data_IF_714755055270
#
_entry.id   IF_714755055270
#
_cell.length_a   1.000
_cell.length_b   1.000
_cell.length_c   1.000
_cell.angle_alpha   90.00
_cell.angle_beta   90.00
_cell.angle_gamma   90.00
#
_symmetry.space_group_name_H-M   'P 1'
#
loop_
_entity.id
_entity.type
_entity.pdbx_description
1 polymer ?
#
# COMPACT_ATOMS: atom_id res chain seq x y z
N UNK A 1 -38.87 8.71 20.25
CA UNK A 1 -39.90 9.72 19.51
C UNK A 1 -39.24 10.95 19.64
N UNK A 2 -38.76 11.73 20.70
CA UNK A 2 -37.78 12.82 20.95
C UNK A 2 -36.36 12.97 20.11
N UNK A 3 -35.53 11.97 20.57
CA UNK A 3 -34.41 11.58 19.55
C UNK A 3 -34.52 11.82 18.14
N UNK A 4 -35.38 11.69 17.65
CA UNK A 4 -35.46 11.22 15.95
C UNK A 4 -36.38 12.67 15.92
N UNK A 5 -36.93 13.43 16.12
CA UNK A 5 -37.19 14.70 16.03
C UNK A 5 -36.05 15.46 16.13
N UNK A 6 -34.93 15.67 16.88
CA UNK A 6 -33.89 16.45 17.52
C UNK A 6 -32.52 15.52 16.20
N UNK A 7 -32.26 14.76 15.84
CA UNK A 7 -31.72 14.05 14.86
C UNK A 7 -32.17 15.03 13.68
N UNK A 8 -33.45 15.07 13.56
CA UNK A 8 -33.71 15.15 12.13
C UNK A 8 -33.54 16.95 11.86
N UNK A 9 -33.43 17.49 13.23
CA UNK A 9 -32.91 19.02 12.97
C UNK A 9 -31.90 19.36 13.25
N UNK A 10 -31.18 18.43 13.77
CA UNK A 10 -29.35 18.63 13.83
C UNK A 10 -28.94 18.39 12.74
N UNK A 11 -29.20 17.23 12.09
CA UNK A 11 -28.86 17.35 10.68
C UNK A 11 -28.99 18.57 9.41
N UNK A 12 -30.16 19.12 9.45
CA UNK A 12 -29.97 20.84 8.78
C UNK A 12 -29.71 21.99 9.86
N UNK A 13 -29.36 21.98 11.42
CA UNK A 13 -29.10 22.73 11.40
C UNK A 13 -27.37 22.89 11.67
N UNK A 14 -26.66 21.64 11.40
CA UNK A 14 -25.41 21.11 11.58
C UNK A 14 -24.79 21.65 10.14
N UNK A 15 -25.45 21.16 9.00
CA UNK A 15 -25.54 21.14 7.76
C UNK A 15 -25.22 22.78 7.52
N UNK A 16 -26.72 23.50 8.31
CA UNK A 16 -26.24 25.19 8.12
C UNK A 16 -25.04 25.55 8.76
N UNK A 17 -24.55 25.31 9.81
CA UNK A 17 -23.33 25.89 10.73
C UNK A 17 -21.95 25.17 10.04
N UNK A 18 -21.93 24.13 9.17
CA UNK A 18 -20.69 23.91 8.33
C UNK A 18 -20.59 24.90 7.21
N UNK A 19 -21.52 25.37 6.79
CA UNK A 19 -21.83 25.87 5.42
C UNK A 19 -21.59 27.07 5.49
N UNK A 20 -22.00 27.87 6.70
CA UNK A 20 -22.41 29.60 6.62
C UNK A 20 -21.15 29.77 7.89
N UNK A 21 -21.11 29.23 8.93
CA UNK A 21 -20.35 29.25 10.03
C UNK A 21 -19.00 28.82 10.23
N UNK A 22 -18.64 28.08 9.34
CA UNK A 22 -16.96 27.52 9.22
C UNK A 22 -16.44 27.91 7.86
N UNK A 23 -15.06 28.15 8.13
CA UNK A 23 -13.88 27.85 6.83
C UNK A 23 -14.13 26.79 6.11
N UNK A 24 -12.98 26.15 5.49
CA UNK A 24 -13.10 24.97 4.45
C UNK A 24 -11.94 24.15 5.34
N UNK A 25 -12.39 23.73 5.95
CA UNK A 25 -11.61 22.23 6.63
C UNK A 25 -11.15 21.87 5.61
N UNK A 26 -9.81 20.83 5.98
CA UNK A 26 -9.02 19.76 5.13
C UNK A 26 -9.57 18.58 4.89
N UNK A 27 -9.19 18.18 4.17
CA UNK A 27 -10.17 16.80 3.77
C UNK A 27 -9.20 15.66 4.12
N UNK A 28 -9.10 15.41 5.56
CA UNK A 28 -8.88 14.24 6.21
C UNK A 28 -9.85 12.81 5.81
N UNK A 29 -9.14 11.60 5.08
CA UNK A 29 -9.85 10.73 4.71
C UNK A 29 -9.82 9.60 6.07
N UNK A 30 -10.29 9.46 7.32
CA UNK A 30 -10.49 9.00 8.50
C UNK A 30 -11.43 7.55 7.65
N UNK A 31 -10.98 6.74 8.13
CA UNK A 31 -11.69 5.15 7.89
C UNK A 31 -12.39 5.19 8.86
N UNK A 32 -13.72 5.43 8.81
CA UNK A 32 -14.71 5.61 9.82
C UNK A 32 -14.62 6.67 10.95
N UNK A 33 -15.81 6.03 12.31
CA UNK A 33 -15.84 7.28 12.94
C UNK A 33 -15.00 6.94 14.16
N UNK A 34 -14.07 5.87 14.28
CA UNK A 34 -12.54 5.67 14.93
C UNK A 34 -13.27 5.44 16.60
N UNK A 35 -12.83 5.80 17.62
CA UNK A 35 -12.90 5.30 18.87
C UNK A 35 -14.48 5.00 19.71
N UNK A 36 -15.26 6.22 18.66
CA UNK A 36 -16.72 6.48 19.23
C UNK A 36 -17.25 5.06 19.36
N UNK A 37 -17.20 4.26 18.13
CA UNK A 37 -17.59 3.08 17.96
C UNK A 37 -17.63 2.17 19.74
N UNK A 38 -15.73 2.32 19.70
CA UNK A 38 -15.56 1.86 20.88
C UNK A 38 -17.01 2.44 22.50
N UNK A 39 -16.74 3.72 22.20
CA UNK A 39 -17.93 4.17 23.33
C UNK A 39 -18.84 3.57 23.42
N UNK A 40 -19.98 3.52 21.64
CA UNK A 40 -21.20 2.95 21.88
C UNK A 40 -21.47 1.89 22.30
N UNK A 41 -20.75 1.29 21.89
CA UNK A 41 -20.69 -0.59 22.18
C UNK A 41 -20.68 -0.81 23.75
N UNK A 42 -19.45 0.48 24.45
CA UNK A 42 -19.79 0.52 25.93
C UNK A 42 -21.10 0.44 26.48
N UNK A 43 -21.57 2.00 25.95
CA UNK A 43 -22.81 2.32 26.32
C UNK A 43 -23.79 1.17 26.18
N UNK A 44 -23.74 0.42 24.93
CA UNK A 44 -24.52 -0.64 24.89
C UNK A 44 -24.57 -1.46 26.20
N UNK A 45 -23.25 -2.15 26.45
CA UNK A 45 -23.20 -3.16 27.69
C UNK A 45 -23.73 -2.53 28.87
N UNK A 46 -23.45 -0.95 29.18
CA UNK A 46 -24.22 -0.52 30.53
C UNK A 46 -25.72 -0.06 30.18
N UNK A 47 -26.12 -0.09 29.20
CA UNK A 47 -27.71 0.22 28.69
C UNK A 47 -28.07 -1.32 29.45
N UNK A 48 -27.38 -2.77 28.94
CA UNK A 48 -27.82 -3.59 29.39
C UNK A 48 -28.25 -4.05 30.79
N UNK A 49 -26.67 -3.66 31.58
CA UNK A 49 -27.11 -3.62 33.30
C UNK A 49 -27.99 -3.26 33.26
N UNK A 50 -27.99 -1.50 33.55
CA UNK A 50 -28.88 -1.08 33.63
C UNK A 50 -30.35 -1.35 33.31
N UNK A 51 -30.81 -1.84 32.55
CA UNK A 51 -32.01 -2.14 32.45
C UNK A 51 -32.92 -3.04 32.68
N UNK A 52 -31.67 -4.57 33.01
CA UNK A 52 -31.92 -5.99 33.63
C UNK A 52 -31.92 -5.58 35.47
N UNK A 53 -31.28 -4.51 35.35
CA UNK A 53 -31.02 -4.33 37.07
C UNK A 53 -32.98 -3.40 36.77
N UNK A 54 -33.30 -2.35 36.72
CA UNK A 54 -34.00 -1.64 37.08
C UNK A 54 -35.34 -3.19 36.54
N UNK A 55 -35.17 -3.74 35.77
CA UNK A 55 -36.62 -5.03 35.87
C UNK A 55 -36.94 -5.37 36.91
N UNK A 56 -35.43 -6.36 37.23
CA UNK A 56 -35.30 -7.08 38.60
C UNK A 56 -35.56 -6.74 39.89
N UNK A 57 -35.48 -5.26 39.81
CA UNK A 57 -35.77 -4.29 41.36
C UNK A 57 -36.53 -4.11 41.22
N UNK A 58 -36.59 -2.87 40.12
CA UNK A 58 -37.98 -1.90 40.62
C UNK A 58 -39.31 -1.88 39.72
N UNK A 59 -39.16 -3.33 38.79
CA UNK A 59 -40.68 -3.33 37.83
C UNK A 59 -41.55 -4.18 38.64
N UNK A 60 -40.91 -4.55 39.99
CA UNK A 60 -41.69 -5.67 40.26
C UNK A 60 -41.99 -7.05 39.81
N UNK A 61 -41.91 -6.97 38.49
CA UNK A 61 -42.19 -8.06 37.67
C UNK A 61 -41.64 -9.88 38.47
N UNK A 62 -40.55 -9.44 39.06
CA UNK A 62 -39.81 -10.76 39.30
C UNK A 62 -40.55 -11.28 40.77
N UNK A 63 -41.24 -10.00 41.57
CA UNK A 63 -42.13 -10.09 43.01
C UNK A 63 -43.46 -10.63 42.44
N UNK A 64 -44.12 -10.58 41.21
CA UNK A 64 -45.03 -10.72 41.22
C UNK A 64 -44.89 -12.42 40.15
N UNK A 65 -43.74 -12.94 39.29
CA UNK A 65 -43.99 -14.02 39.08
C UNK A 65 -43.61 -15.06 40.27
N UNK A 66 -42.95 -14.56 41.18
CA UNK A 66 -42.45 -15.40 42.55
C UNK A 66 -42.34 -14.94 44.01
N UNK A 67 -44.07 -14.72 44.07
CA UNK A 67 -44.06 -14.18 45.47
C UNK A 67 -43.06 -14.59 46.73
N UNK A 68 -42.48 -13.95 46.96
CA UNK A 68 -41.33 -14.71 48.34
C UNK A 68 -39.71 -14.70 47.64
N UNK A 69 -39.53 -14.32 46.98
CA UNK A 69 -38.37 -14.75 46.73
C UNK A 69 -37.20 -13.61 47.27
N UNK A 70 -36.44 -13.92 47.53
CA UNK A 70 -35.15 -13.55 48.41
C UNK A 70 -34.40 -12.27 47.61
N UNK A 71 -34.11 -11.51 48.07
CA UNK A 71 -33.34 -10.56 47.61
C UNK A 71 -31.76 -10.65 46.69
N UNK A 72 -31.17 -12.09 47.54
CA UNK A 72 -30.34 -12.59 46.73
C UNK A 72 -30.70 -13.21 45.70
N UNK A 73 -31.62 -14.15 45.51
CA UNK A 73 -31.79 -14.94 44.11
C UNK A 73 -32.52 -14.20 43.46
N UNK A 74 -33.26 -12.86 43.45
CA UNK A 74 -33.04 -11.73 42.48
C UNK A 74 -31.97 -11.41 41.61
N UNK A 75 -30.84 -11.24 42.97
CA UNK A 75 -29.68 -10.58 42.41
C UNK A 75 -28.61 -11.69 41.17
N UNK A 76 -28.97 -13.06 41.49
CA UNK A 76 -28.79 -14.05 40.81
C UNK A 76 -29.48 -14.22 39.61
N UNK A 77 -30.53 -14.07 39.49
CA UNK A 77 -31.33 -14.41 38.40
C UNK A 77 -31.13 -12.66 37.43
N UNK A 78 -31.06 -11.57 38.10
CA UNK A 78 -30.73 -10.80 37.08
C UNK A 78 -29.46 -10.71 36.28
N UNK A 79 -28.30 -11.05 37.20
CA UNK A 79 -26.88 -11.63 36.52
C UNK A 79 -26.89 -12.79 35.27
N UNK A 80 -27.60 -13.62 35.59
CA UNK A 80 -27.91 -14.46 34.87
C UNK A 80 -28.44 -14.10 33.43
N UNK A 81 -30.17 -13.70 33.56
CA UNK A 81 -30.45 -12.90 32.59
C UNK A 81 -29.55 -11.87 31.59
N UNK A 82 -28.51 -11.16 32.35
CA UNK A 82 -27.52 -10.27 31.80
C UNK A 82 -26.62 -11.04 31.50
N UNK A 83 -26.14 -12.05 31.50
CA UNK A 83 -25.28 -12.64 30.67
C UNK A 83 -25.74 -13.86 29.42
N UNK A 84 -27.08 -13.69 29.87
CA UNK A 84 -27.73 -13.81 28.68
C UNK A 84 -27.54 -13.34 27.71
N UNK A 85 -28.48 -12.55 27.84
CA UNK A 85 -28.65 -11.05 26.90
C UNK A 85 -27.20 -10.43 26.38
N UNK A 86 -25.88 -10.65 27.21
CA UNK A 86 -24.75 -10.22 26.26
C UNK A 86 -24.15 -11.32 25.70
N UNK A 87 -24.49 -12.54 25.85
CA UNK A 87 -23.64 -13.87 24.95
C UNK A 87 -24.47 -13.46 24.03
N UNK A 88 -25.76 -13.11 23.72
CA UNK A 88 -26.57 -13.22 22.75
C UNK A 88 -26.10 -11.93 21.60
N UNK A 89 -25.91 -11.30 22.32
CA UNK A 89 -25.45 -9.54 21.52
C UNK A 89 -24.45 -10.02 20.97
N UNK A 90 -22.69 -10.44 21.57
CA UNK A 90 -21.89 -10.78 21.42
C UNK A 90 -22.29 -12.29 19.87
N UNK A 91 -22.91 -12.97 20.13
CA UNK A 91 -23.42 -14.01 19.28
C UNK A 91 -24.29 -13.38 17.93
N UNK A 92 -24.68 -12.15 17.72
CA UNK A 92 -25.23 -11.60 16.68
C UNK A 92 -23.98 -10.84 16.40
N UNK A 93 -23.12 -10.28 16.59
CA UNK A 93 -21.49 -9.19 16.44
C UNK A 93 -20.77 -10.54 15.69
N UNK A 94 -20.91 -12.04 16.53
CA UNK A 94 -19.49 -12.68 15.53
C UNK A 94 -20.55 -13.20 14.44
N UNK A 95 -21.77 -13.27 14.15
CA UNK A 95 -22.52 -14.10 13.06
C UNK A 95 -22.61 -12.56 11.87
N UNK A 96 -22.52 -11.43 12.16
CA UNK A 96 -23.00 -10.59 11.44
C UNK A 96 -21.33 -10.55 10.55
N UNK A 97 -21.11 -10.44 9.22
CA UNK A 97 -20.02 -9.78 8.79
C UNK A 97 -19.83 -7.88 8.70
N UNK A 98 -18.77 -7.66 8.99
CA UNK A 98 -18.53 -5.81 9.66
C UNK A 98 -18.45 -5.76 7.87
N UNK A 99 -18.20 -6.78 6.90
CA UNK A 99 -17.99 -5.79 5.49
C UNK A 99 -19.18 -6.75 4.74
N UNK A 100 -19.68 -6.60 3.67
CA UNK A 100 -21.39 -7.05 3.22
C UNK A 100 -19.95 -7.37 1.52
N UNK A 101 -20.72 -8.56 1.54
CA UNK A 101 -19.85 -9.28 0.23
C UNK A 101 -19.64 -8.49 -0.81
N UNK A 102 -20.47 -7.60 -1.91
CA UNK A 102 -20.48 -7.13 -2.50
C UNK A 102 -19.40 -5.72 -2.45
N UNK A 103 -19.34 -5.16 -0.99
CA UNK A 103 -18.36 -4.34 -0.85
C UNK A 103 -16.75 -5.19 -1.24
N UNK A 104 -16.63 -5.72 -0.16
CA UNK A 104 -15.14 -7.01 -0.41
C UNK A 104 -15.14 -7.07 -1.70
N UNK A 105 -16.05 -7.36 -2.67
CA UNK A 105 -15.59 -8.09 -3.94
C UNK A 105 -15.80 -6.93 -5.10
N UNK A 106 -15.49 -5.43 -4.52
CA UNK A 106 -15.72 -3.99 -5.08
C UNK A 106 -13.99 -3.56 -4.94
N UNK A 107 -13.71 -3.78 -3.55
CA UNK A 107 -12.23 -3.91 -3.04
C UNK A 107 -11.37 -4.41 -3.68
N UNK A 108 -11.89 -5.83 -3.44
CA UNK A 108 -10.74 -6.86 -4.80
C UNK A 108 -10.47 -6.58 -5.99
N UNK A 109 -12.07 -6.04 -6.64
CA UNK A 109 -11.34 -5.77 -8.38
C UNK A 109 -11.00 -4.36 -8.56
N UNK A 110 -10.91 -3.76 -7.17
CA UNK A 110 -10.06 -1.77 -7.32
C UNK A 110 -8.79 -2.56 -7.02
N UNK A 111 -8.24 -3.55 -6.05
CA UNK A 111 -6.57 -3.82 -6.00
C UNK A 111 -5.97 -4.27 -7.19
N UNK A 112 -6.69 -5.51 -7.53
CA UNK A 112 -6.54 -5.95 -9.22
C UNK A 112 -6.40 -5.08 -9.97
N UNK A 113 -7.03 -4.17 -10.54
CA UNK A 113 -7.09 -3.22 -11.37
C UNK A 113 -6.17 -2.68 -11.11
N UNK A 114 -5.61 -1.90 -9.44
CA UNK A 114 -4.52 -1.23 -9.40
C UNK A 114 -3.34 -1.49 -10.05
N UNK A 115 -3.16 -3.32 -9.50
CA UNK A 115 -1.95 -4.07 -9.89
C UNK A 115 -1.67 -4.37 -11.15
N UNK A 116 -2.65 -4.42 -11.91
CA UNK A 116 -2.63 -4.57 -13.32
C UNK A 116 -1.97 -3.33 -14.15
N UNK A 117 -2.97 -2.33 -13.84
CA UNK A 117 -2.52 -1.09 -13.62
C UNK A 117 -0.87 -0.85 -13.77
N UNK A 118 -0.40 -1.20 -12.51
CA UNK A 118 1.65 -1.09 -12.34
C UNK A 118 1.82 -1.95 -13.21
N UNK A 119 1.51 -3.61 -13.43
CA UNK A 119 2.29 -4.53 -14.02
C UNK A 119 2.47 -3.35 -15.77
N UNK A 120 1.44 -3.33 -16.10
CA UNK A 120 1.23 -2.28 -17.66
C UNK A 120 2.20 -0.65 -17.89
N UNK A 121 2.26 -0.56 -16.50
CA UNK A 121 3.16 0.63 -16.04
C UNK A 121 4.53 0.60 -16.20
N UNK A 122 4.83 -0.58 -15.73
CA UNK A 122 6.13 -1.38 -15.56
C UNK A 122 7.10 -2.32 -16.87
N UNK A 123 6.02 -2.71 -17.59
CA UNK A 123 6.23 -3.76 -18.76
C UNK A 123 6.40 -1.98 -19.95
N UNK A 124 5.88 -1.22 -19.97
CA UNK A 124 5.47 -0.10 -20.92
C UNK A 124 7.26 0.61 -20.97
N UNK A 125 7.56 0.71 -19.33
CA UNK A 125 9.00 1.45 -19.32
C UNK A 125 10.42 0.64 -19.37
N UNK A 126 9.85 -0.91 -19.30
CA UNK A 126 10.80 -1.66 -19.55
C UNK A 126 10.96 -1.41 -21.15
N UNK A 127 9.98 -2.33 -22.00
CA UNK A 127 10.08 -1.70 -23.47
C UNK A 127 10.80 -0.26 -23.86
N UNK A 128 10.45 0.84 -23.11
CA UNK A 128 11.23 2.33 -23.73
C UNK A 128 12.64 1.49 -23.67
N UNK A 129 12.94 1.33 -22.21
CA UNK A 129 14.20 1.39 -22.13
C UNK A 129 14.69 0.19 -23.18
N UNK A 130 14.35 -0.78 -23.51
CA UNK A 130 14.67 -2.01 -24.67
C UNK A 130 14.84 -1.53 -25.88
N UNK A 131 14.13 -0.33 -26.23
CA UNK A 131 13.83 0.68 -28.15
C UNK A 131 15.18 1.21 -27.60
N UNK A 132 14.98 1.65 -26.72
CA UNK A 132 16.73 2.70 -26.39
C UNK A 132 17.59 2.04 -26.84
N UNK A 133 17.85 1.07 -25.98
CA UNK A 133 19.12 0.16 -26.46
C UNK A 133 19.42 -0.19 -27.35
N UNK A 134 17.72 -0.80 -28.28
CA UNK A 134 18.07 -1.13 -29.30
C UNK A 134 18.47 -0.18 -30.59
N UNK A 135 18.55 0.83 -30.60
CA UNK A 135 18.40 1.95 -31.56
C UNK A 135 19.56 3.02 -31.50
N UNK A 136 20.06 2.20 -30.06
CA UNK A 136 22.00 2.90 -29.89
C UNK A 136 22.47 1.61 -30.64
N UNK A 137 22.30 0.44 -30.95
CA UNK A 137 23.18 -0.42 -31.60
C UNK A 137 22.56 -0.07 -33.22
N UNK A 138 22.21 0.59 -33.88
CA UNK A 138 21.82 0.61 -35.18
C UNK A 138 23.12 0.85 -35.58
N UNK A 139 23.58 -0.55 -36.56
CA UNK A 139 24.52 0.18 -37.55
C UNK A 139 24.50 1.00 -38.38
N UNK A 140 23.66 1.74 -38.51
CA UNK A 140 23.65 3.17 -39.13
C UNK A 140 24.04 4.29 -38.73
N UNK A 141 24.55 4.16 -37.33
CA UNK A 141 25.10 5.72 -36.96
C UNK A 141 27.03 5.64 -36.67
N UNK A 142 27.26 4.83 -37.25
CA UNK A 142 28.74 4.41 -37.73
C UNK A 142 29.44 5.39 -38.93
N UNK A 143 29.34 6.71 -38.43
CA UNK A 143 30.13 7.58 -39.43
C UNK A 143 31.27 7.37 -40.53
N UNK A 144 31.30 6.95 -41.73
CA UNK A 144 31.92 6.41 -42.25
C UNK A 144 33.30 7.40 -42.50
N UNK A 145 32.89 8.52 -42.05
CA UNK A 145 34.07 9.63 -42.02
C UNK A 145 35.56 9.72 -40.93
N UNK A 146 35.34 8.68 -39.93
CA UNK A 146 35.98 8.71 -38.86
C UNK A 146 36.98 6.78 -39.89
N UNK A 147 36.93 6.84 -41.26
CA UNK A 147 37.63 5.83 -41.24
C UNK A 147 38.78 6.39 -42.60
N UNK A 148 39.99 6.80 -42.11
CA UNK A 148 41.34 7.39 -42.37
C UNK A 148 41.61 7.51 -44.53
N UNK A 149 41.54 8.05 -45.41
CA UNK A 149 42.01 8.00 -46.89
C UNK A 149 43.54 7.37 -46.47
N UNK A 150 43.33 6.07 -46.28
CA UNK A 150 44.65 6.09 -47.13
C UNK A 150 45.04 5.70 -48.63
N UNK A 151 45.57 6.93 -48.84
CA UNK A 151 46.01 6.41 -50.67
C UNK A 151 46.70 5.97 -51.27
N UNK A 152 46.26 4.58 -52.09
CA UNK A 152 47.00 3.19 -52.20
C UNK A 152 47.48 4.10 -53.55
N UNK A 153 48.70 4.17 -53.23
CA UNK A 153 50.34 4.48 -54.72
C UNK A 153 49.85 2.78 -55.62
N UNK A 154 48.99 3.44 -56.50
CA UNK A 154 48.92 2.36 -57.77
C UNK A 154 50.53 1.79 -58.31
N UNK A 155 50.74 2.39 -58.07
CA UNK A 155 53.19 1.89 -58.62
C UNK A 155 53.36 0.30 -58.40
N UNK A 156 52.63 -0.39 -57.20
CA UNK A 156 53.41 -1.71 -56.67
C UNK A 156 52.33 -3.07 -56.69
N UNK A 157 51.95 -3.48 -57.67
CA UNK A 157 51.14 -4.62 -58.47
C UNK A 157 50.66 -5.23 -57.47
N UNK A 158 49.77 -5.25 -56.61
CA UNK A 158 49.36 -6.00 -55.57
C UNK A 158 48.27 -5.99 -55.71
N UNK A 159 46.93 -6.92 -56.18
CA UNK A 159 45.69 -6.81 -56.51
C UNK A 159 44.50 -6.40 -55.17
N UNK A 160 44.09 -5.83 -55.81
CA UNK A 160 43.15 -4.46 -55.21
C UNK A 160 42.09 -5.89 -53.92
N UNK A 161 42.14 -6.85 -54.53
CA UNK A 161 41.33 -7.62 -53.61
C UNK A 161 41.65 -7.62 -52.20
N UNK A 162 42.77 -7.70 -52.12
CA UNK A 162 43.63 -7.75 -50.59
C UNK A 162 43.25 -6.59 -50.10
N UNK A 163 43.09 -5.55 -50.45
CA UNK A 163 43.19 -4.48 -49.84
C UNK A 163 41.44 -3.73 -49.64
N UNK A 164 40.64 -4.43 -50.11
CA UNK A 164 38.97 -4.20 -49.14
C UNK A 164 38.69 -5.28 -48.27
N UNK A 165 39.28 -6.38 -48.45
CA UNK A 165 39.23 -7.59 -47.53
C UNK A 165 39.77 -7.05 -46.02
N UNK A 166 41.24 -6.27 -46.07
CA UNK A 166 41.50 -5.56 -45.33
C UNK A 166 40.65 -4.75 -44.37
N UNK A 167 40.41 -3.75 -45.18
CA UNK A 167 39.34 -2.82 -44.86
C UNK A 167 38.32 -3.20 -44.23
N UNK A 168 37.38 -4.31 -44.31
CA UNK A 168 36.31 -4.75 -43.95
C UNK A 168 36.72 -5.10 -42.85
N UNK A 169 37.61 -6.22 -42.25
CA UNK A 169 38.03 -6.64 -41.31
C UNK A 169 38.57 -5.63 -40.21
N UNK A 170 39.38 -4.56 -41.00
CA UNK A 170 39.28 -3.63 -39.73
C UNK A 170 38.19 -3.05 -39.31
N UNK A 171 37.21 -2.49 -40.17
CA UNK A 171 35.95 -2.11 -39.53
C UNK A 171 35.03 -3.14 -38.95
N UNK A 172 34.96 -3.94 -38.89
CA UNK A 172 34.41 -5.27 -38.18
C UNK A 172 35.02 -5.15 -37.02
N UNK A 173 36.52 -5.23 -36.88
CA UNK A 173 37.34 -5.29 -35.65
C UNK A 173 36.97 -4.22 -35.00
N UNK A 174 36.81 -3.06 -35.01
CA UNK A 174 36.76 -1.51 -34.79
C UNK A 174 35.35 -2.33 -33.80
N UNK A 175 34.18 -2.46 -34.77
CA UNK A 175 32.69 -2.83 -34.15
C UNK A 175 33.02 -3.34 -32.96
N UNK A 176 33.84 -4.67 -33.37
CA UNK A 176 33.56 -5.82 -32.11
C UNK A 176 34.19 -5.30 -30.87
N UNK A 177 35.85 -4.40 -30.97
CA UNK A 177 36.29 -3.69 -29.79
C UNK A 177 35.03 -3.02 -28.98
N UNK A 178 34.70 -1.90 -29.99
CA UNK A 178 33.69 -1.13 -29.60
C UNK A 178 32.50 -1.67 -28.75
N UNK A 179 32.19 -2.83 -29.07
CA UNK A 179 30.93 -3.50 -28.20
C UNK A 179 31.48 -3.74 -26.86
N UNK A 180 32.77 -4.65 -27.28
CA UNK A 180 32.84 -5.56 -25.95
C UNK A 180 33.69 -4.26 -24.59
N UNK A 181 34.05 -3.15 -25.29
CA UNK A 181 34.42 -1.61 -23.98
C UNK A 181 33.22 -1.34 -23.81
N UNK A 182 32.10 -1.09 -24.52
CA UNK A 182 30.83 -0.91 -23.66
C UNK A 182 30.09 -1.85 -23.27
N UNK A 183 30.30 -3.08 -23.13
CA UNK A 183 29.76 -4.51 -22.35
C UNK A 183 30.21 -4.54 -21.34
N UNK A 184 31.93 -4.23 -21.21
CA UNK A 184 32.48 -4.01 -19.65
C UNK A 184 31.99 -3.14 -19.35
N UNK A 185 32.22 -1.81 -19.82
CA UNK A 185 32.04 -0.45 -18.99
C UNK A 185 30.32 -0.67 -18.69
N UNK A 186 29.57 -1.24 -19.21
CA UNK A 186 27.99 -1.26 -18.45
C UNK A 186 27.75 -2.18 -17.38
N UNK A 187 28.65 -3.37 -17.64
CA UNK A 187 29.22 -4.56 -16.57
C UNK A 187 29.33 -3.73 -15.49
N UNK A 188 30.75 -2.81 -15.57
CA UNK A 188 31.22 -2.62 -14.59
C UNK A 188 30.54 -1.51 -14.12
N UNK A 189 29.50 -0.55 -14.57
CA UNK A 189 28.92 0.24 -14.21
C UNK A 189 27.13 -0.24 -12.93
N UNK A 190 26.88 -1.59 -13.21
CA UNK A 190 26.08 -2.64 -12.94
C UNK A 190 26.95 -2.43 -11.32
N UNK A 191 28.43 -3.20 -11.34
CA UNK A 191 28.83 -3.28 -9.91
C UNK A 191 28.79 -2.69 -9.24
N UNK A 192 29.59 -1.44 -9.85
CA UNK A 192 29.99 -0.07 -9.10
C UNK A 192 28.35 0.22 -8.08
N UNK A 193 27.38 0.57 -9.17
CA UNK A 193 25.92 0.51 -8.43
C UNK A 193 25.76 -0.22 -7.34
N UNK A 194 25.93 -1.53 -7.39
CA UNK A 194 25.83 -2.89 -6.81
C UNK A 194 26.24 -2.52 -5.34
N UNK A 195 27.82 -2.28 -5.39
CA UNK A 195 29.00 -2.23 -4.52
C UNK A 195 28.51 -0.72 -3.66
N UNK A 196 27.70 0.44 -3.92
CA UNK A 196 27.64 1.46 -3.48
C UNK A 196 26.25 1.37 -2.91
N UNK A 197 25.15 0.39 -3.42
CA UNK A 197 23.95 0.11 -2.74
C UNK A 197 24.39 -0.65 -1.56
N UNK A 198 25.51 -1.78 -1.65
CA UNK A 198 25.34 -2.82 -0.04
C UNK A 198 26.53 -2.00 0.78
N UNK A 199 27.20 -0.72 0.57
CA UNK A 199 28.09 -0.28 1.40
C UNK A 199 26.57 0.51 2.15
N UNK A 200 25.69 1.42 1.38
CA UNK A 200 24.75 1.92 2.09
C UNK A 200 23.95 1.06 3.32
N UNK A 201 23.49 0.27 3.12
CA UNK A 201 23.11 -0.60 4.15
C UNK A 201 23.94 -1.09 4.92
N UNK A 202 25.15 -1.27 4.49
CA UNK A 202 26.04 -1.27 6.07
C UNK A 202 25.99 -0.38 6.95
N UNK A 203 26.09 0.61 5.98
CA UNK A 203 26.33 2.17 6.73
C UNK A 203 24.16 2.20 7.93
N UNK A 204 23.69 2.05 7.20
CA UNK A 204 21.93 2.07 7.53
C UNK A 204 22.31 1.25 8.95
N UNK A 205 22.62 0.12 8.54
CA UNK A 205 22.67 -0.88 9.66
C UNK A 205 23.51 -0.66 11.33
N UNK A 206 24.82 0.26 10.84
CA UNK A 206 25.30 0.48 11.79
C UNK A 206 24.92 1.98 12.18
N UNK A 207 24.25 2.71 11.60
CA UNK A 207 24.04 3.74 12.65
C UNK A 207 22.39 3.55 13.29
N UNK A 208 21.69 2.27 13.12
CA UNK A 208 20.89 1.41 14.09
C UNK A 208 21.09 1.25 14.85
N UNK A 209 22.50 0.63 14.77
CA UNK A 209 22.77 -0.32 16.02
C UNK A 209 23.57 1.24 16.92
N UNK A 210 24.01 2.23 16.75
CA UNK A 210 24.57 3.08 17.44
C UNK A 210 23.67 3.73 18.10
N UNK A 211 22.41 4.10 17.45
CA UNK A 211 21.15 4.37 17.71
C UNK A 211 20.59 3.55 19.18
N UNK A 212 20.62 2.30 19.29
CA UNK A 212 20.26 1.07 19.89
C UNK A 212 21.59 0.86 20.69
N UNK A 213 22.33 1.52 20.83
CA UNK A 213 23.64 1.27 21.72
C UNK A 213 23.46 2.41 22.72
N UNK A 214 23.20 3.53 21.92
CA UNK A 214 23.01 4.88 22.90
C UNK A 214 21.80 5.06 23.85
N UNK A 215 20.37 4.26 23.34
CA UNK A 215 18.75 3.89 24.28
C UNK A 215 19.45 3.40 25.02
N UNK A 216 19.89 2.53 24.96
CA UNK A 216 20.39 1.66 26.36
C UNK A 216 21.19 1.98 27.22
N UNK A 217 22.28 2.75 27.04
CA UNK A 217 23.49 3.52 27.94
C UNK A 217 22.56 5.02 28.63
N UNK A 218 21.19 5.16 28.19
CA UNK A 218 20.33 6.25 28.70
C UNK A 218 19.63 5.62 29.67
#
# INVERSE_FOLDING_TARGET
VCSLLNNLIEIKSDGFKILMAHQRCHRDHPDGIGTWVHAFTLLGYVAVATNVTIVGFNSGVLQRLYPGISPFYTLVAVVVVEHLIVSIMVGIAAVVPDVPQHVAERAVARKKAQRDAEFDQRSARLQSAAVGHKAFFDEATVDETEMGRLETDEAAGTTTIATDKWRKWVVEEKIRRRVLEKEISTMNAIYTAWIDAEKDKARRLQAELDALTTKKTA
#
